data_IF_981570306291
#
_entry.id   IF_981570306291
#
_cell.length_a   1.000
_cell.length_b   1.000
_cell.length_c   1.000
_cell.angle_alpha   90.00
_cell.angle_beta   90.00
_cell.angle_gamma   90.00
#
_symmetry.space_group_name_H-M   'P 1'
#
loop_
_entity.id
_entity.type
_entity.pdbx_description
1 polymer ?
#
# COMPACT_ATOMS: atom_id res chain seq x y z
N UNK A 1 -50.50 2.52 -6.66
CA UNK A 1 -50.93 3.09 -5.33
C UNK A 1 -50.51 1.20 -4.56
N UNK A 2 -49.48 1.46 -4.05
CA UNK A 2 -49.02 -0.16 -2.99
C UNK A 2 -47.85 0.36 -2.18
N UNK A 3 -48.43 0.35 -0.77
CA UNK A 3 -47.49 0.32 0.42
C UNK A 3 -48.15 -0.57 1.02
N UNK A 4 -47.75 -1.64 2.32
CA UNK A 4 -46.12 -1.39 2.54
C UNK A 4 -45.62 -2.94 3.00
N UNK A 5 -44.71 -3.58 3.35
CA UNK A 5 -43.67 -4.79 4.39
C UNK A 5 -42.43 -4.18 4.59
N UNK A 6 -41.72 -3.25 5.08
CA UNK A 6 -41.95 -3.42 6.87
C UNK A 6 -41.39 -4.92 7.46
N UNK A 7 -40.65 -5.17 7.84
CA UNK A 7 -39.78 -6.50 8.84
C UNK A 7 -39.80 -8.02 8.32
N UNK A 8 -38.93 -8.00 7.72
CA UNK A 8 -38.30 -9.75 7.58
C UNK A 8 -36.97 -9.30 7.47
N UNK A 9 -36.34 -9.97 8.62
CA UNK A 9 -35.41 -10.75 8.90
C UNK A 9 -33.69 -9.98 8.77
N UNK A 10 -33.41 -9.19 9.44
CA UNK A 10 -32.03 -8.53 9.41
C UNK A 10 -31.24 -9.06 11.11
N UNK A 11 -31.99 -10.22 11.68
CA UNK A 11 -31.36 -10.92 13.06
C UNK A 11 -30.95 -12.37 13.27
N UNK A 12 -30.24 -12.46 12.90
CA UNK A 12 -29.17 -13.97 13.16
C UNK A 12 -28.03 -13.47 12.76
N UNK A 13 -26.91 -13.36 13.06
CA UNK A 13 -25.37 -14.01 13.19
C UNK A 13 -24.58 -12.98 13.85
N UNK A 14 -24.90 -12.89 15.36
CA UNK A 14 -23.70 -12.92 16.09
C UNK A 14 -23.58 -13.84 17.17
N UNK A 15 -22.50 -14.49 17.21
CA UNK A 15 -22.25 -15.29 18.30
C UNK A 15 -21.37 -16.64 17.67
N UNK A 16 -20.10 -16.66 17.55
CA UNK A 16 -19.31 -17.28 17.51
C UNK A 16 -17.92 -16.54 17.68
N UNK A 17 -17.69 -16.84 19.41
CA UNK A 17 -16.32 -16.06 19.85
C UNK A 17 -15.33 -17.03 19.71
N UNK A 18 -14.47 -16.94 20.81
CA UNK A 18 -13.03 -17.48 21.27
C UNK A 18 -11.90 -17.84 20.12
N UNK A 19 -10.68 -16.67 20.92
CA UNK A 19 -9.75 -16.91 20.31
C UNK A 19 -8.67 -16.29 21.07
N UNK A 20 -8.47 -16.63 21.93
CA UNK A 20 -7.55 -15.54 23.41
C UNK A 20 -6.13 -15.53 22.28
N UNK A 21 -5.24 -14.31 22.58
CA UNK A 21 -4.27 -13.76 22.05
C UNK A 21 -3.56 -12.78 22.68
N UNK A 22 -3.15 -12.56 24.27
CA UNK A 22 -1.67 -11.94 24.15
C UNK A 22 -1.80 -10.34 23.84
N UNK A 23 -1.62 -9.51 24.57
CA UNK A 23 -0.99 -8.25 25.12
C UNK A 23 0.36 -8.03 24.07
N UNK A 24 -0.23 -6.58 23.65
CA UNK A 24 0.92 -6.28 23.08
C UNK A 24 0.83 -4.55 23.06
N UNK A 25 1.61 -4.06 23.75
CA UNK A 25 1.61 -2.39 23.54
C UNK A 25 1.12 -1.88 22.64
N UNK A 26 0.14 -0.86 22.94
CA UNK A 26 -0.06 0.37 21.86
C UNK A 26 1.34 0.33 20.88
N UNK A 27 0.58 0.09 19.55
CA UNK A 27 1.70 0.96 18.65
C UNK A 27 1.67 2.34 18.34
N UNK A 28 2.56 2.98 18.33
CA UNK A 28 2.42 4.34 18.29
C UNK A 28 1.69 4.91 17.46
N UNK A 29 0.43 5.39 17.04
CA UNK A 29 0.51 6.17 15.82
C UNK A 29 1.44 6.89 14.97
N UNK A 30 1.54 6.89 14.01
CA UNK A 30 2.87 7.76 13.80
C UNK A 30 2.48 9.14 13.41
N UNK A 31 3.34 9.72 14.42
CA UNK A 31 2.84 11.30 14.45
C UNK A 31 3.61 11.79 12.81
N UNK A 32 2.42 12.26 12.42
CA UNK A 32 2.69 13.61 11.11
C UNK A 32 4.28 14.11 11.16
N UNK A 33 5.02 13.73 11.33
CA UNK A 33 6.14 14.63 11.71
C UNK A 33 6.09 15.93 9.49
N UNK A 34 5.85 16.71 10.14
CA UNK A 34 5.61 17.82 8.79
C UNK A 34 7.07 17.66 7.93
N UNK A 35 7.72 17.14 7.48
CA UNK A 35 8.75 17.32 7.07
C UNK A 35 9.09 15.47 5.56
N UNK A 36 7.82 15.46 5.44
CA UNK A 36 6.93 14.14 4.92
C UNK A 36 7.60 13.39 3.51
N UNK A 37 8.83 12.86 3.78
CA UNK A 37 9.45 11.99 2.90
C UNK A 37 8.62 10.53 3.42
N UNK A 38 7.84 10.12 1.91
CA UNK A 38 7.14 8.87 2.53
C UNK A 38 8.13 7.66 2.88
N UNK A 39 7.69 7.55 4.28
CA UNK A 39 8.59 6.26 5.08
C UNK A 39 8.53 4.86 3.90
N UNK A 40 9.99 4.73 3.90
CA UNK A 40 9.91 3.24 3.23
C UNK A 40 9.07 2.29 3.79
N UNK A 41 8.50 1.54 4.82
CA UNK A 41 7.54 1.23 4.61
C UNK A 41 5.98 1.11 4.02
N UNK A 42 5.63 2.98 3.78
CA UNK A 42 4.47 2.89 2.86
C UNK A 42 4.65 3.24 1.25
N UNK A 43 6.01 3.30 1.18
CA UNK A 43 6.61 2.96 -0.33
C UNK A 43 6.01 1.53 -0.76
N UNK A 44 6.63 0.74 0.12
CA UNK A 44 6.45 -0.78 0.07
C UNK A 44 5.12 -1.48 0.19
N UNK A 45 4.88 -0.83 0.83
CA UNK A 45 2.83 -1.21 0.85
C UNK A 45 2.38 -1.01 -0.63
N UNK A 46 2.78 0.37 -1.05
CA UNK A 46 2.08 0.69 -2.27
C UNK A 46 2.47 0.50 -3.54
N UNK A 47 4.07 -0.25 -3.58
CA UNK A 47 4.30 -1.25 -4.38
C UNK A 47 3.86 -2.26 -4.33
N UNK A 48 3.57 -3.08 -2.95
CA UNK A 48 3.08 -4.24 -3.15
C UNK A 48 1.48 -4.31 -3.68
N UNK A 49 0.86 -3.22 -3.35
CA UNK A 49 -0.42 -3.40 -4.08
C UNK A 49 -0.40 -3.22 -5.51
N UNK A 50 0.33 -2.30 -6.04
CA UNK A 50 0.77 -2.37 -7.33
C UNK A 50 1.41 -3.91 -7.77
N UNK A 51 2.10 -4.19 -7.41
CA UNK A 51 2.44 -5.51 -7.66
C UNK A 51 1.45 -6.80 -7.52
N UNK A 52 0.41 -6.65 -7.06
CA UNK A 52 -0.47 -7.46 -6.64
C UNK A 52 -1.62 -7.06 -7.83
N UNK A 53 -2.15 -5.64 -8.07
CA UNK A 53 -2.99 -5.49 -8.98
C UNK A 53 -2.52 -4.75 -10.36
N UNK A 54 -1.23 -4.62 -10.79
CA UNK A 54 -0.74 -4.36 -11.81
C UNK A 54 -1.37 -3.01 -11.99
N UNK A 55 -2.11 -1.87 -11.76
CA UNK A 55 -2.18 -1.26 -11.84
C UNK A 55 -1.58 0.39 -11.30
N UNK A 56 -1.24 1.18 -12.30
CA UNK A 56 -0.19 2.26 -11.76
C UNK A 56 -1.18 3.53 -12.10
N UNK A 57 -1.88 3.70 -11.23
CA UNK A 57 -2.79 5.17 -11.07
C UNK A 57 -2.19 5.86 -9.93
N UNK A 58 -3.11 6.32 -9.48
CA UNK A 58 -2.89 7.87 -8.11
C UNK A 58 -1.97 7.10 -7.03
N UNK A 59 -1.62 5.86 -7.19
CA UNK A 59 -1.19 4.93 -5.67
C UNK A 59 0.37 5.44 -6.06
N UNK A 60 0.64 5.53 -6.99
CA UNK A 60 1.96 5.73 -7.89
C UNK A 60 2.67 7.09 -7.01
N UNK A 61 1.46 7.83 -7.03
CA UNK A 61 1.91 9.60 -7.55
C UNK A 61 2.46 10.30 -6.01
N UNK A 62 2.45 9.20 -4.82
CA UNK A 62 3.92 9.40 -4.08
C UNK A 62 5.23 8.46 -4.15
N UNK A 63 5.66 7.76 -5.16
CA UNK A 63 6.66 6.76 -5.39
C UNK A 63 7.83 7.72 -5.34
N UNK A 64 7.90 8.46 -6.27
CA UNK A 64 8.78 9.16 -6.64
C UNK A 64 9.73 9.85 -6.01
N UNK A 65 8.48 10.41 -5.23
CA UNK A 65 9.20 11.65 -4.33
C UNK A 65 9.59 11.20 -2.66
N UNK A 66 8.94 9.85 -2.59
CA UNK A 66 9.49 9.00 -1.45
C UNK A 66 10.61 8.32 -2.09
N UNK A 67 10.89 7.62 -3.22
CA UNK A 67 12.33 7.05 -3.53
C UNK A 67 13.32 7.97 -3.79
N UNK A 68 13.11 9.37 -4.09
CA UNK A 68 14.18 10.11 -4.00
C UNK A 68 14.63 10.63 -2.60
N UNK A 69 13.57 10.92 -1.67
CA UNK A 69 14.26 10.82 -0.46
C UNK A 69 14.96 9.97 0.18
N UNK A 70 14.51 8.53 -0.66
CA UNK A 70 15.66 7.58 -0.15
C UNK A 70 16.74 7.53 -0.57
N UNK A 71 16.69 7.56 -1.91
CA UNK A 71 18.24 8.45 -2.57
C UNK A 71 18.70 9.44 -2.29
N UNK A 72 18.50 10.20 -1.32
CA UNK A 72 19.15 10.90 -0.85
C UNK A 72 19.98 10.45 0.60
N UNK A 73 19.23 9.91 0.99
CA UNK A 73 19.75 8.52 2.20
C UNK A 73 20.57 7.47 1.97
N UNK A 74 19.81 6.89 0.77
CA UNK A 74 20.51 5.78 0.52
C UNK A 74 20.82 5.38 -0.86
N UNK A 75 21.70 6.31 -1.07
CA UNK A 75 21.53 6.46 -3.07
C UNK A 75 22.31 5.24 -3.71
N UNK A 76 22.69 4.20 -2.84
CA UNK A 76 22.75 2.47 -3.65
C UNK A 76 21.32 1.88 -3.69
N UNK A 77 20.53 1.92 -3.01
CA UNK A 77 18.96 1.45 -3.14
C UNK A 77 18.06 2.50 -4.13
N UNK A 78 18.53 3.87 -3.70
CA UNK A 78 17.81 4.84 -4.17
C UNK A 78 17.65 5.18 -6.02
N UNK A 79 18.97 4.92 -6.56
CA UNK A 79 19.20 4.91 -7.72
C UNK A 79 18.56 3.79 -8.74
N UNK A 80 18.85 2.44 -7.76
CA UNK A 80 17.95 1.02 -8.60
C UNK A 80 16.32 1.25 -8.77
N UNK A 81 16.00 2.15 -7.67
CA UNK A 81 14.14 2.17 -7.36
C UNK A 81 13.98 3.32 -8.12
N UNK A 82 14.61 4.51 -8.61
CA UNK A 82 14.50 5.42 -9.46
C UNK A 82 14.29 5.02 -10.98
N UNK A 83 15.49 3.98 -11.06
CA UNK A 83 15.34 3.38 -12.54
C UNK A 83 14.21 2.50 -12.75
N UNK A 84 13.69 1.48 -11.51
CA UNK A 84 12.97 0.64 -11.86
C UNK A 84 11.35 1.46 -11.98
N UNK A 85 11.38 2.43 -11.10
CA UNK A 85 10.11 3.68 -11.08
C UNK A 85 9.94 4.28 -12.51
N UNK A 86 10.60 4.71 -13.46
CA UNK A 86 10.88 4.97 -14.77
C UNK A 86 10.25 4.05 -15.58
N UNK A 87 10.68 2.47 -15.04
CA UNK A 87 10.49 1.90 -16.32
C UNK A 87 8.88 1.68 -15.98
N UNK A 88 8.82 0.98 -14.96
CA UNK A 88 6.97 1.18 -14.29
C UNK A 88 5.89 2.14 -15.02
N UNK A 89 6.85 3.71 -15.07
CA UNK A 89 6.03 4.33 -15.12
C UNK A 89 6.08 4.59 -16.76
N UNK A 90 6.59 4.01 -17.87
CA UNK A 90 6.83 3.81 -18.99
C UNK A 90 6.07 2.53 -19.73
N UNK A 91 5.39 1.53 -18.88
CA UNK A 91 5.50 0.29 -19.08
C UNK A 91 3.66 0.85 -18.94
N UNK A 92 2.69 0.24 -19.65
CA UNK A 92 1.35 -0.40 -19.57
C UNK A 92 0.90 -1.65 -19.59
N UNK A 93 1.90 -2.11 -19.65
CA UNK A 93 1.35 -3.81 -19.31
C UNK A 93 1.63 -4.21 -17.96
N UNK A 94 0.13 -4.79 -17.42
CA UNK A 94 0.07 -4.92 -16.44
C UNK A 94 1.26 -5.93 -15.87
N UNK A 95 1.33 -7.08 -16.15
CA UNK A 95 2.27 -8.28 -15.73
C UNK A 95 3.26 -7.66 -15.67
N UNK A 96 4.19 -6.68 -16.75
CA UNK A 96 5.08 -6.01 -16.23
C UNK A 96 5.46 -5.39 -15.32
N UNK A 97 4.44 -4.08 -14.91
CA UNK A 97 3.70 -3.29 -13.64
C UNK A 97 3.98 -4.25 -12.37
N UNK A 98 3.46 -5.36 -12.38
CA UNK A 98 3.50 -6.59 -11.21
C UNK A 98 4.87 -6.80 -11.02
N UNK A 99 5.40 -7.06 -12.38
CA UNK A 99 7.07 -7.93 -12.12
C UNK A 99 7.88 -6.56 -11.35
N UNK A 100 7.47 -5.06 -11.83
CA UNK A 100 8.83 -4.18 -11.60
C UNK A 100 8.33 -4.14 -10.43
N UNK A 101 7.12 -3.60 -9.66
CA UNK A 101 6.53 -3.18 -8.28
C UNK A 101 7.06 -4.22 -7.14
N UNK A 102 7.01 -5.77 -7.76
CA UNK A 102 7.41 -6.30 -6.74
C UNK A 102 9.06 -6.55 -6.57
N UNK A 103 9.65 -6.54 -7.68
CA UNK A 103 10.92 -6.17 -7.42
C UNK A 103 11.68 -4.79 -6.98
N UNK A 104 10.68 -4.00 -6.65
CA UNK A 104 11.24 -2.61 -5.92
C UNK A 104 11.01 -2.53 -4.78
N UNK A 105 9.62 -3.41 -4.31
CA UNK A 105 9.18 -4.06 -3.00
C UNK A 105 9.87 -4.71 -1.99
N UNK A 106 10.98 -5.77 -3.11
CA UNK A 106 11.77 -6.32 -2.44
C UNK A 106 13.48 -5.76 -2.37
N UNK A 107 13.14 -4.38 -2.45
CA UNK A 107 14.87 -3.60 -2.63
C UNK A 107 14.46 -2.86 -1.10
N UNK A 108 13.41 -2.25 -1.04
CA UNK A 108 12.97 -1.19 0.62
C UNK A 108 13.05 -1.87 1.81
#
# INVERSE_FOLDING_TARGET
MYRPSFVMVCLFCATLGCGGGKSGPAAPAPSLDVSKAVPADQLKQTLDEVGKTGETGSATAGLRAGIEALNAKDPAKGAGLLKDLGDLEATTNPEEVKAIAKKMASLL
#
